data_IF_726976251409
#
_entry.id   IF_726976251409
#
_cell.length_a   1.000
_cell.length_b   1.000
_cell.length_c   1.000
_cell.angle_alpha   90.00
_cell.angle_beta   90.00
_cell.angle_gamma   90.00
#
_symmetry.space_group_name_H-M   'P 1'
#
loop_
_entity.id
_entity.type
_entity.pdbx_description
1 polymer ?
#
# COMPACT_ATOMS: atom_id res chain seq x y z
N UNK A 1 -9.43 45.98 71.24
CA UNK A 1 -8.30 45.93 71.81
C UNK A 1 -7.71 44.24 71.72
N UNK A 2 -7.02 44.26 70.85
CA UNK A 2 -5.47 42.75 70.87
C UNK A 2 -5.95 41.85 72.16
N UNK A 3 -5.66 40.64 71.99
CA UNK A 3 -4.30 39.46 71.65
C UNK A 3 -4.41 37.95 71.49
N UNK A 4 -3.77 37.73 70.56
CA UNK A 4 -3.36 36.14 70.38
C UNK A 4 -4.25 35.23 70.69
N UNK A 5 -3.54 33.97 70.75
CA UNK A 5 -2.30 33.03 70.04
C UNK A 5 -2.72 31.93 69.61
N UNK A 6 -2.31 31.07 68.28
CA UNK A 6 -1.36 30.52 68.26
C UNK A 6 -1.85 28.53 67.97
N UNK A 7 -1.14 27.83 66.52
CA UNK A 7 -0.81 26.36 67.02
C UNK A 7 -2.02 25.93 66.67
N UNK A 8 -2.13 24.67 66.29
CA UNK A 8 -1.44 23.73 65.00
C UNK A 8 -1.86 22.72 64.73
N UNK A 9 -2.10 21.92 63.47
CA UNK A 9 -0.47 21.80 62.88
C UNK A 9 -0.81 21.57 60.99
N UNK A 10 0.30 20.91 60.44
CA UNK A 10 0.30 20.21 59.53
C UNK A 10 0.65 19.51 59.27
N UNK A 11 -0.10 17.93 58.64
CA UNK A 11 0.60 16.94 57.97
C UNK A 11 0.23 16.51 56.19
N UNK A 12 1.79 16.33 55.61
CA UNK A 12 1.36 16.28 54.27
C UNK A 12 1.08 14.89 53.87
N UNK A 13 0.25 15.42 52.29
CA UNK A 13 -0.27 13.90 51.49
C UNK A 13 1.12 13.95 50.60
N UNK A 14 1.97 12.45 50.46
CA UNK A 14 2.56 12.44 49.24
C UNK A 14 1.80 11.62 48.70
N UNK A 15 2.08 12.56 47.25
CA UNK A 15 1.43 12.37 45.86
C UNK A 15 2.83 11.54 45.19
N UNK A 16 2.23 10.43 44.89
CA UNK A 16 3.28 9.36 44.19
C UNK A 16 2.80 9.84 42.65
N UNK A 17 3.74 10.34 42.06
CA UNK A 17 3.49 10.53 40.44
C UNK A 17 4.02 9.00 39.69
N UNK A 18 3.42 8.38 39.44
CA UNK A 18 4.37 7.09 38.48
C UNK A 18 4.02 7.83 37.01
N UNK A 19 5.56 8.21 36.73
CA UNK A 19 5.88 8.74 35.70
C UNK A 19 5.86 7.55 34.70
N UNK A 20 4.90 6.87 33.62
CA UNK A 20 4.61 6.08 32.50
C UNK A 20 5.53 6.91 30.74
N UNK A 21 6.75 6.51 30.99
CA UNK A 21 7.72 6.70 29.98
C UNK A 21 6.81 6.20 28.61
N UNK A 22 6.38 7.06 27.69
CA UNK A 22 5.80 6.20 26.95
C UNK A 22 7.40 6.40 25.77
N UNK A 23 8.05 5.62 25.96
CA UNK A 23 9.16 5.64 24.75
C UNK A 23 8.41 5.49 23.25
N UNK A 24 7.43 6.62 22.49
CA UNK A 24 7.74 6.55 20.82
C UNK A 24 9.27 5.95 20.42
N UNK A 25 8.69 5.10 19.80
CA UNK A 25 9.70 4.96 18.79
C UNK A 25 9.76 5.70 17.51
N UNK A 26 11.00 6.57 17.27
CA UNK A 26 10.53 7.45 15.71
C UNK A 26 11.01 6.35 15.34
N UNK A 27 9.55 5.40 13.96
CA UNK A 27 9.18 5.53 12.87
C UNK A 27 10.05 6.06 11.90
N UNK A 28 10.84 5.51 11.72
CA UNK A 28 11.88 6.25 10.22
C UNK A 28 11.04 6.12 9.25
N UNK A 29 10.61 7.14 8.71
CA UNK A 29 9.57 6.84 7.23
C UNK A 29 10.83 6.24 5.80
N UNK A 30 9.89 5.06 5.83
CA UNK A 30 10.97 3.99 4.80
C UNK A 30 10.22 5.24 3.30
N UNK A 31 11.84 5.37 2.38
CA UNK A 31 11.30 6.03 1.73
C UNK A 31 10.65 5.38 0.35
N UNK A 32 10.39 4.12 -0.17
CA UNK A 32 9.71 3.19 -0.46
C UNK A 32 8.63 2.47 0.42
N UNK A 33 7.69 1.98 0.01
CA UNK A 33 6.68 1.15 0.42
C UNK A 33 7.31 -0.15 0.73
N UNK A 34 6.80 -0.95 1.82
CA UNK A 34 7.04 -2.07 2.62
C UNK A 34 6.16 -3.32 2.00
N UNK A 35 6.31 -4.50 2.30
CA UNK A 35 5.70 -5.54 1.37
C UNK A 35 4.46 -5.83 1.86
N UNK A 36 4.47 -5.34 3.68
CA UNK A 36 3.15 -5.54 4.48
C UNK A 36 2.17 -4.73 3.69
N UNK A 37 2.50 -3.80 3.88
CA UNK A 37 1.81 -2.38 2.93
C UNK A 37 1.31 -2.63 1.35
N UNK A 38 2.18 -3.12 0.51
CA UNK A 38 1.64 -3.62 -0.19
C UNK A 38 0.53 -4.85 -0.48
N UNK A 39 0.74 -5.81 0.26
CA UNK A 39 -0.60 -7.07 0.75
C UNK A 39 -1.87 -6.57 1.29
N UNK A 40 -1.28 -5.21 1.95
CA UNK A 40 -2.85 -4.66 2.83
C UNK A 40 -3.25 -3.71 1.79
N UNK A 41 -2.68 -3.04 0.36
CA UNK A 41 -3.44 -2.78 0.15
C UNK A 41 -4.23 -3.16 -1.15
N UNK A 42 -3.79 -4.64 -1.66
CA UNK A 42 -3.86 -5.53 -2.35
C UNK A 42 -5.53 -5.94 -1.83
N UNK A 43 -5.25 -6.50 -0.93
CA UNK A 43 -6.43 -6.62 0.43
C UNK A 43 -7.85 -5.94 0.31
N UNK A 44 -7.20 -4.63 0.72
CA UNK A 44 -8.21 -3.43 0.45
C UNK A 44 -8.30 -3.68 -0.78
N UNK A 45 -8.15 -3.21 -1.97
CA UNK A 45 -8.46 -3.20 -3.10
C UNK A 45 -9.65 -4.38 -3.65
N UNK A 46 -9.14 -5.73 -3.31
CA UNK A 46 -9.81 -6.88 -3.74
C UNK A 46 -11.40 -6.78 -2.96
N UNK A 47 -11.19 -6.24 -1.80
CA UNK A 47 -12.56 -5.97 -0.54
C UNK A 47 -13.02 -4.90 -1.59
N UNK A 48 -12.68 -3.75 -2.04
CA UNK A 48 -13.54 -2.98 -2.50
C UNK A 48 -13.93 -3.58 -4.08
N UNK A 49 -13.37 -4.11 -4.86
CA UNK A 49 -13.93 -4.51 -5.97
C UNK A 49 -15.41 -5.27 -5.53
N UNK A 50 -15.37 -6.23 -4.68
CA UNK A 50 -16.37 -7.20 -4.13
C UNK A 50 -17.66 -6.51 -3.09
N UNK A 51 -17.09 -5.44 -2.46
CA UNK A 51 -18.71 -5.00 -2.08
C UNK A 51 -18.47 -3.71 -2.89
N UNK A 52 -18.17 -2.72 -3.36
CA UNK A 52 -18.92 -1.78 -4.49
C UNK A 52 -18.35 -1.96 -6.46
N UNK A 53 -18.45 -2.93 -6.54
CA UNK A 53 -18.01 -3.25 -8.21
C UNK A 53 -17.44 -2.42 -8.23
N UNK A 54 -17.02 -3.69 -9.76
CA UNK A 54 -15.82 -2.71 -10.83
C UNK A 54 -15.45 -1.72 -10.98
N UNK A 55 -16.85 -0.88 -11.49
CA UNK A 55 -16.63 0.50 -12.10
C UNK A 55 -16.68 1.71 -11.22
N UNK A 56 -17.22 0.98 -9.62
CA UNK A 56 -16.75 2.30 -8.66
C UNK A 56 -15.20 2.02 -8.05
N UNK A 57 -15.14 0.65 -7.80
CA UNK A 57 -14.03 0.45 -7.15
C UNK A 57 -12.51 0.53 -8.44
N UNK A 58 -12.61 0.82 -9.67
CA UNK A 58 -11.42 0.67 -10.33
C UNK A 58 -11.39 2.03 -10.88
N UNK A 59 -12.34 3.16 -10.83
CA UNK A 59 -12.67 4.65 -10.83
C UNK A 59 -11.56 5.04 -9.66
N UNK A 60 -11.73 4.30 -8.06
CA UNK A 60 -11.00 4.88 -7.45
C UNK A 60 -9.10 4.30 -7.36
N UNK A 61 -9.63 3.34 -7.87
CA UNK A 61 -8.03 2.87 -7.64
C UNK A 61 -7.40 3.71 -8.65
N UNK A 62 -7.81 4.02 -9.91
CA UNK A 62 -7.51 4.81 -10.97
C UNK A 62 -7.33 6.45 -10.36
N UNK A 63 -8.00 6.94 -8.40
CA UNK A 63 -7.36 7.94 -8.67
C UNK A 63 -6.37 8.18 -7.92
N UNK A 64 -5.47 9.00 -8.30
CA UNK A 64 -3.73 9.07 -8.04
C UNK A 64 -3.68 10.23 -6.86
N UNK A 65 -4.84 10.63 -6.27
CA UNK A 65 -5.10 11.08 -5.05
C UNK A 65 -5.96 10.16 -4.38
N UNK A 66 -6.74 9.19 -4.61
CA UNK A 66 -7.61 7.72 -3.75
C UNK A 66 -6.82 7.06 -3.20
N UNK A 67 -7.56 6.39 -2.57
CA UNK A 67 -6.99 5.21 -1.27
C UNK A 67 -6.31 4.20 -1.29
N UNK A 68 -5.22 4.55 -2.93
CA UNK A 68 -5.03 3.31 -3.68
C UNK A 68 -3.38 3.48 -4.15
N UNK A 69 -2.98 4.23 -3.61
CA UNK A 69 -1.69 5.23 -4.05
C UNK A 69 -1.17 5.78 -2.67
N UNK A 70 0.09 5.33 -2.11
CA UNK A 70 0.82 6.11 -1.19
C UNK A 70 2.15 5.79 -1.60
N UNK A 71 3.04 6.68 -1.94
CA UNK A 71 4.48 6.89 -2.26
C UNK A 71 4.71 6.15 -3.76
N UNK A 72 5.51 5.20 -3.75
CA UNK A 72 6.11 4.62 -4.91
C UNK A 72 4.83 3.41 -5.34
N UNK A 73 4.14 3.02 -4.14
CA UNK A 73 3.20 1.78 -4.19
C UNK A 73 1.71 2.36 -4.58
N UNK A 74 1.00 1.78 -5.82
CA UNK A 74 -0.40 1.82 -6.22
C UNK A 74 -0.44 0.41 -6.77
N UNK A 75 -1.96 0.30 -7.16
CA UNK A 75 -3.24 -0.68 -7.12
C UNK A 75 -3.07 -0.74 -8.80
N UNK A 76 -2.75 -1.76 -9.41
CA UNK A 76 -3.01 -2.18 -10.84
C UNK A 76 -4.21 -3.23 -10.99
N UNK A 77 -5.20 -2.97 -11.91
CA UNK A 77 -5.96 -4.34 -12.19
C UNK A 77 -5.98 -4.54 -13.59
N UNK A 78 -5.53 -6.20 -13.69
CA UNK A 78 -5.32 -6.51 -15.42
C UNK A 78 -6.64 -7.41 -15.58
N UNK A 79 -7.34 -7.22 -16.63
CA UNK A 79 -7.75 -9.03 -17.02
C UNK A 79 -6.92 -9.86 -17.45
N UNK A 80 -7.48 -11.14 -16.97
CA UNK A 80 -6.68 -12.69 -17.83
C UNK A 80 -6.25 -12.64 -19.29
N UNK A 81 -6.58 -11.56 -19.98
CA UNK A 81 -5.99 -11.39 -21.34
C UNK A 81 -4.69 -10.11 -21.63
N UNK A 82 -4.72 -9.75 -20.45
CA UNK A 82 -3.75 -8.98 -20.39
C UNK A 82 -4.09 -7.26 -20.87
N UNK A 83 -5.70 -7.28 -20.65
CA UNK A 83 -5.85 -5.56 -20.66
C UNK A 83 -5.81 -5.29 -19.37
N UNK A 84 -5.56 -3.89 -19.14
CA UNK A 84 -5.53 -2.91 -17.47
C UNK A 84 -6.64 -2.25 -17.71
N UNK A 85 -7.44 -2.56 -16.74
CA UNK A 85 -8.37 -2.24 -16.36
C UNK A 85 -8.47 -1.46 -15.03
N UNK A 86 -7.85 -0.68 -14.63
CA UNK A 86 -7.40 0.38 -13.61
C UNK A 86 -6.23 0.31 -13.07
N UNK A 87 -5.77 1.61 -13.00
CA UNK A 87 -4.03 1.72 -13.13
C UNK A 87 -4.11 3.41 -11.92
N UNK A 88 -3.33 3.03 -10.36
CA UNK A 88 -3.20 4.28 -9.92
C UNK A 88 -2.10 5.27 -10.45
N UNK A 89 -1.18 4.61 -10.43
CA UNK A 89 -0.05 5.85 -11.17
C UNK A 89 0.00 5.59 -12.42
N UNK A 90 -0.35 5.61 -13.84
CA UNK A 90 -1.00 6.01 -15.00
C UNK A 90 -1.38 5.25 -15.78
N UNK A 91 -2.68 6.90 -15.99
CA UNK A 91 -3.71 6.33 -16.06
C UNK A 91 -3.87 6.39 -17.91
N UNK A 92 -2.77 6.60 -18.40
CA UNK A 92 -2.59 6.11 -19.77
C UNK A 92 -2.39 4.36 -20.58
N UNK A 93 -2.13 4.36 -19.12
CA UNK A 93 -2.32 2.71 -19.70
C UNK A 93 -3.78 1.59 -19.59
N UNK A 94 -4.76 2.36 -19.14
CA UNK A 94 -6.06 1.82 -18.65
C UNK A 94 -6.74 1.82 -20.12
N UNK A 95 -7.36 0.31 -20.40
CA UNK A 95 -7.26 0.35 -21.48
C UNK A 95 -6.81 -0.13 -22.94
N UNK A 96 -5.19 -0.03 -22.48
CA UNK A 96 -4.13 -0.72 -23.15
C UNK A 96 -4.19 -2.40 -23.01
N UNK A 97 -3.86 -3.17 -23.74
CA UNK A 97 -3.57 -4.48 -23.61
C UNK A 97 -1.61 -4.55 -23.61
N UNK A 98 -1.27 -4.83 -22.62
CA UNK A 98 0.08 -5.07 -22.44
C UNK A 98 0.30 -6.66 -22.23
N UNK A 99 -0.21 -7.65 -22.62
CA UNK A 99 0.39 -9.19 -22.69
C UNK A 99 1.85 -9.22 -23.02
N UNK A 100 1.82 -8.73 -24.01
CA UNK A 100 3.45 -8.98 -24.86
C UNK A 100 3.99 -7.62 -24.82
N UNK A 101 4.01 -6.90 -23.86
CA UNK A 101 4.98 -5.87 -23.15
C UNK A 101 5.82 -6.27 -22.80
N UNK A 102 7.13 -5.65 -22.75
CA UNK A 102 8.37 -6.32 -22.07
C UNK A 102 9.15 -4.92 -21.08
N UNK A 103 9.46 -5.73 -20.02
CA UNK A 103 10.53 -5.13 -19.12
C UNK A 103 11.70 -4.54 -19.42
N UNK A 104 12.63 -4.08 -19.00
CA UNK A 104 14.11 -3.66 -19.45
C UNK A 104 14.65 -4.79 -19.46
N UNK A 105 14.24 -6.05 -19.19
CA UNK A 105 15.26 -7.05 -19.31
C UNK A 105 14.58 -7.99 -20.28
N UNK A 106 13.74 -7.79 -20.89
CA UNK A 106 12.93 -8.17 -22.20
C UNK A 106 12.16 -9.41 -21.74
N UNK A 107 11.29 -9.42 -20.73
CA UNK A 107 10.36 -10.19 -19.70
C UNK A 107 9.21 -9.60 -20.18
N UNK A 108 8.57 -10.97 -20.94
CA UNK A 108 7.02 -10.69 -21.14
C UNK A 108 5.95 -10.61 -19.52
N UNK A 109 6.35 -9.82 -18.91
CA UNK A 109 5.91 -9.59 -17.16
C UNK A 109 4.28 -9.76 -17.46
N UNK A 110 3.38 -9.42 -17.98
CA UNK A 110 1.93 -9.48 -18.24
C UNK A 110 1.71 -10.76 -18.06
N UNK A 111 1.91 -11.28 -19.51
CA UNK A 111 1.97 -13.04 -19.60
C UNK A 111 2.44 -13.73 -18.21
N UNK A 112 3.66 -13.52 -18.00
CA UNK A 112 3.78 -14.07 -17.03
C UNK A 112 3.01 -13.83 -15.01
N UNK A 113 2.18 -13.02 -15.16
CA UNK A 113 1.40 -12.76 -14.24
C UNK A 113 0.16 -13.19 -14.75
N UNK A 114 -0.68 -13.41 -16.12
CA UNK A 114 -1.72 -14.25 -16.24
C UNK A 114 -1.23 -15.99 -15.90
N UNK A 115 -0.28 -16.21 -16.24
CA UNK A 115 -0.54 -17.71 -16.10
C UNK A 115 0.48 -18.29 -14.92
N UNK A 116 0.55 -17.20 -14.14
CA UNK A 116 0.90 -17.81 -12.68
C UNK A 116 -0.46 -17.20 -11.53
N UNK A 117 -1.83 -16.38 -12.29
CA UNK A 117 -2.84 -16.54 -12.00
C UNK A 117 -3.64 -17.69 -12.20
N UNK A 118 -3.18 -18.14 -13.43
CA UNK A 118 -4.18 -19.38 -13.59
C UNK A 118 -3.82 -20.81 -12.84
N UNK A 119 -2.93 -20.39 -11.99
CA UNK A 119 -1.60 -21.56 -11.37
C UNK A 119 -2.50 -20.99 -9.64
N UNK A 120 -1.98 -20.23 -8.92
CA UNK A 120 -2.21 -19.88 -7.79
C UNK A 120 -3.48 -18.64 -7.61
N UNK A 121 -3.97 -18.47 -6.58
CA UNK A 121 -4.82 -17.28 -5.88
C UNK A 121 -4.48 -16.09 -5.43
N UNK A 122 -2.97 -16.41 -5.26
CA UNK A 122 -2.45 -14.92 -4.73
C UNK A 122 -0.61 -15.70 -5.00
N UNK A 123 0.00 -14.28 -5.79
CA UNK A 123 1.16 -14.86 -5.86
C UNK A 123 2.21 -13.38 -5.89
N UNK A 124 3.48 -13.53 -5.63
CA UNK A 124 4.83 -12.70 -5.88
C UNK A 124 5.18 -12.66 -6.95
N UNK A 125 5.76 -11.31 -7.85
CA UNK A 125 6.27 -11.30 -8.84
C UNK A 125 7.38 -10.96 -9.18
N UNK A 126 8.49 -10.54 -9.96
CA UNK A 126 9.62 -9.81 -9.93
C UNK A 126 9.93 -9.32 -11.51
N UNK A 127 9.92 -8.48 -11.80
CA UNK A 127 10.15 -7.94 -13.06
C UNK A 127 10.91 -5.98 -12.83
N UNK A 128 10.96 -5.55 -13.96
CA UNK A 128 11.65 -3.97 -13.74
C UNK A 128 10.80 -3.35 -14.43
N UNK A 129 10.64 -2.60 -13.43
CA UNK A 129 9.71 -1.40 -14.12
C UNK A 129 10.23 0.15 -13.77
N UNK A 130 9.69 1.39 -14.59
CA UNK A 130 9.64 2.96 -13.66
C UNK A 130 9.03 2.69 -12.64
N UNK A 131 9.78 3.81 -11.65
CA UNK A 131 9.13 4.01 -10.30
C UNK A 131 8.96 5.16 -10.63
N UNK A 132 7.53 5.31 -9.98
CA UNK A 132 6.83 6.49 -9.94
C UNK A 132 7.49 8.01 -9.38
N UNK A 133 8.05 7.72 -8.35
CA UNK A 133 8.81 8.64 -7.29
C UNK A 133 9.89 8.77 -8.04
N UNK A 134 11.22 7.95 -7.87
CA UNK A 134 12.12 8.90 -8.67
C UNK A 134 12.40 8.56 -10.27
N UNK A 135 11.41 8.18 -11.22
CA UNK A 135 11.61 8.05 -12.53
C UNK A 135 12.64 6.78 -13.27
N UNK A 136 13.33 6.15 -12.42
CA UNK A 136 14.21 5.13 -12.98
C UNK A 136 13.92 4.02 -12.87
N UNK A 137 14.17 3.31 -14.13
CA UNK A 137 13.43 2.01 -13.95
C UNK A 137 14.61 0.88 -12.90
N UNK A 138 13.57 0.50 -12.13
CA UNK A 138 14.69 -0.29 -11.10
C UNK A 138 13.61 -1.48 -10.49
N UNK A 139 14.24 -2.93 -10.16
CA UNK A 139 13.28 -4.22 -9.32
C UNK A 139 12.21 -3.72 -8.91
N UNK A 140 11.18 -4.30 -9.36
CA UNK A 140 9.93 -4.23 -8.57
C UNK A 140 9.61 -5.96 -8.00
N UNK A 141 9.17 -5.92 -7.42
CA UNK A 141 8.06 -7.18 -6.63
C UNK A 141 6.86 -6.56 -6.31
N UNK A 142 5.76 -7.66 -7.23
CA UNK A 142 4.66 -7.36 -7.22
C UNK A 142 3.96 -8.45 -6.41
N UNK A 143 3.10 -7.98 -5.07
CA UNK A 143 1.91 -8.99 -4.86
C UNK A 143 0.98 -9.28 -5.70
N UNK A 144 0.24 -10.36 -5.77
CA UNK A 144 -0.84 -10.23 -6.51
C UNK A 144 -1.96 -11.41 -6.20
N UNK A 145 -3.24 -10.90 -6.24
CA UNK A 145 -4.55 -11.71 -6.04
C UNK A 145 -5.51 -11.81 -7.26
N UNK A 146 -5.52 -13.11 -7.33
CA UNK A 146 -6.70 -12.78 -8.43
C UNK A 146 -8.17 -12.71 -8.28
N UNK A 147 -8.83 -12.83 -9.11
CA UNK A 147 -9.94 -12.10 -8.72
C UNK A 147 -11.67 -12.26 -9.97
N UNK A 148 -11.34 -13.43 -9.80
CA UNK A 148 -12.46 -14.04 -11.15
C UNK A 148 -12.05 -14.08 -12.45
N UNK A 149 -12.27 -13.32 -13.11
CA UNK A 149 -11.29 -12.79 -13.90
C UNK A 149 -10.52 -11.67 -14.21
N UNK A 150 -9.67 -11.32 -13.11
CA UNK A 150 -8.88 -10.35 -13.17
C UNK A 150 -7.96 -10.68 -12.20
N UNK A 151 -6.50 -9.80 -12.19
CA UNK A 151 -5.73 -9.63 -11.39
C UNK A 151 -5.74 -8.56 -11.03
N UNK A 152 -5.39 -8.23 -9.35
CA UNK A 152 -5.15 -7.57 -8.78
C UNK A 152 -4.10 -6.96 -7.97
N UNK A 153 -3.47 -6.40 -8.37
CA UNK A 153 -1.84 -5.90 -7.97
C UNK A 153 -1.07 -4.49 -7.21
N UNK A 154 -0.40 -4.98 -6.33
CA UNK A 154 0.42 -3.68 -6.14
C UNK A 154 1.78 -4.52 -5.58
N UNK A 155 2.81 -3.33 -5.29
CA UNK A 155 4.15 -3.74 -4.85
C UNK A 155 5.15 -2.62 -4.82
N UNK A 156 6.06 -2.90 -4.21
CA UNK A 156 7.25 -2.26 -3.97
C UNK A 156 8.62 -2.38 -5.23
N UNK A 157 9.63 -1.15 -4.66
CA UNK A 157 10.75 -0.91 -5.68
C UNK A 157 11.87 -1.11 -4.64
N UNK A 158 13.00 -1.81 -5.11
CA UNK A 158 13.96 -2.45 -4.80
C UNK A 158 14.82 -1.70 -4.91
N UNK A 159 15.34 -0.30 -4.40
CA UNK A 159 16.43 0.76 -4.68
C UNK A 159 17.64 0.38 -4.11
#
# INVERSE_FOLDING_TARGET
MIVRARRTTQVAWVLLVAALAVSGGMAYAATGATKDEAVAMVKKAVAAIKTEGPDKAYAEISNPSGPFVDRDLYIVVYGMDGMVLAHGADKKRIGTNQLNDKDADGKEFVKERVELAKKEPSFWQTYKFMNPVTKKVEPKQTYCERLDKTVVCGGIYQA
#
